data_IF_846560223975
#
_entry.id   IF_846560223975
#
_cell.length_a   1.000
_cell.length_b   1.000
_cell.length_c   1.000
_cell.angle_alpha   90.00
_cell.angle_beta   90.00
_cell.angle_gamma   90.00
#
_symmetry.space_group_name_H-M   'P 1'
#
loop_
_entity.id
_entity.type
_entity.pdbx_description
1 polymer ?
#
# COMPACT_ATOMS: atom_id res chain seq x y z
N UNK A 1 35.30 -16.60 -15.56
CA UNK A 1 34.09 -16.52 -16.16
C UNK A 1 32.60 -16.56 -15.29
N UNK A 2 32.56 -14.70 -15.17
CA UNK A 2 31.25 -15.09 -14.05
C UNK A 2 29.99 -14.88 -14.58
N UNK A 3 28.77 -16.10 -14.37
CA UNK A 3 27.55 -15.61 -15.02
C UNK A 3 27.30 -14.36 -14.45
N UNK A 4 26.78 -13.70 -15.73
CA UNK A 4 26.12 -12.69 -16.42
C UNK A 4 24.72 -12.15 -16.09
N UNK A 5 23.61 -13.64 -15.60
CA UNK A 5 22.61 -13.51 -15.44
C UNK A 5 21.54 -12.92 -14.69
N UNK A 6 21.00 -12.04 -14.25
CA UNK A 6 19.87 -11.70 -13.27
C UNK A 6 18.55 -12.11 -13.75
N UNK A 7 18.06 -12.86 -12.93
CA UNK A 7 16.57 -13.20 -13.27
C UNK A 7 15.86 -12.41 -12.80
N UNK A 8 14.69 -11.71 -13.18
CA UNK A 8 13.94 -11.21 -12.71
C UNK A 8 12.38 -12.08 -12.27
N UNK A 9 12.11 -12.42 -11.27
CA UNK A 9 10.53 -13.05 -11.25
C UNK A 9 9.74 -11.87 -11.07
N UNK A 10 8.98 -11.55 -11.81
CA UNK A 10 7.93 -10.61 -11.76
C UNK A 10 6.81 -11.12 -11.58
N UNK A 11 6.44 -11.03 -9.63
CA UNK A 11 5.24 -11.39 -9.53
C UNK A 11 4.03 -10.33 -9.00
N UNK A 12 3.07 -10.72 -10.39
CA UNK A 12 1.73 -10.01 -10.02
C UNK A 12 1.18 -10.54 -8.40
N UNK A 13 0.72 -8.93 -8.00
CA UNK A 13 -0.95 -9.30 -6.67
C UNK A 13 -1.39 -8.49 -7.49
N UNK A 14 -2.36 -9.25 -6.80
CA UNK A 14 -3.64 -8.47 -7.09
C UNK A 14 -4.23 -7.97 -5.41
N UNK A 15 -4.33 -6.33 -4.62
CA UNK A 15 -4.35 -5.75 -4.04
C UNK A 15 -5.83 -5.10 -4.12
N UNK A 16 -7.12 -5.30 -3.16
CA UNK A 16 -8.48 -4.90 -3.17
C UNK A 16 -8.09 -3.49 -2.52
N UNK A 17 -8.61 -2.21 -3.41
CA UNK A 17 -8.93 -1.04 -2.78
C UNK A 17 -8.81 -0.99 -1.10
N UNK A 18 -10.28 -1.40 -1.05
CA UNK A 18 -10.53 -2.02 0.81
C UNK A 18 -9.33 -2.74 1.65
N UNK A 19 -8.49 -3.54 1.38
CA UNK A 19 -7.49 -3.87 1.46
C UNK A 19 -6.27 -2.68 1.68
N UNK A 20 -6.06 -1.73 0.62
CA UNK A 20 -4.72 -1.14 0.79
C UNK A 20 -5.70 -0.01 1.31
N UNK A 21 -6.68 0.66 1.32
CA UNK A 21 -7.26 1.26 2.23
C UNK A 21 -7.32 1.10 4.10
N UNK A 22 -7.35 -0.30 4.00
CA UNK A 22 -7.47 -0.94 5.48
C UNK A 22 -6.23 -1.02 6.21
N UNK A 23 -4.86 -1.31 5.31
CA UNK A 23 -3.44 -0.43 5.46
C UNK A 23 -3.25 0.83 5.57
N UNK A 24 -3.74 1.50 5.29
CA UNK A 24 -2.90 2.96 5.08
C UNK A 24 -2.14 3.42 6.14
N UNK A 25 -0.92 4.42 5.71
CA UNK A 25 0.43 4.34 6.93
C UNK A 25 0.47 5.55 7.41
N UNK A 26 -1.07 6.21 7.11
CA UNK A 26 -0.99 7.76 7.15
C UNK A 26 -1.15 7.83 8.65
N UNK A 27 -0.82 9.10 8.98
CA UNK A 27 -0.57 9.46 10.56
C UNK A 27 -1.91 9.21 10.95
N UNK A 28 -3.20 9.59 10.57
CA UNK A 28 -4.16 9.41 11.03
C UNK A 28 -4.62 7.48 11.92
N UNK A 29 -4.66 7.04 10.62
CA UNK A 29 -4.61 5.72 10.72
C UNK A 29 -3.74 4.81 11.50
N UNK A 30 -2.69 4.95 11.80
CA UNK A 30 -1.75 4.73 12.22
C UNK A 30 -1.73 5.10 14.06
N UNK A 31 -1.94 6.20 14.24
CA UNK A 31 -2.45 6.36 15.59
C UNK A 31 -3.57 5.83 15.99
N UNK A 32 -4.94 5.75 15.02
CA UNK A 32 -6.11 4.88 15.18
C UNK A 32 -6.00 3.28 15.75
N UNK A 33 -4.84 2.90 14.58
CA UNK A 33 -4.52 1.49 14.98
C UNK A 33 -3.72 1.55 16.49
N UNK A 34 -3.14 2.06 16.81
CA UNK A 34 -2.17 2.55 18.01
C UNK A 34 -3.02 2.30 19.60
N UNK A 35 -4.12 2.97 18.94
CA UNK A 35 -5.41 2.98 20.07
C UNK A 35 -6.77 1.74 20.07
N UNK A 36 -6.20 0.75 19.31
CA UNK A 36 -6.62 -0.15 18.87
C UNK A 36 -8.40 0.02 18.32
N UNK A 37 -7.95 0.94 17.85
CA UNK A 37 -9.43 1.14 16.47
C UNK A 37 -8.91 0.91 14.95
N UNK A 38 -10.00 -0.17 14.31
CA UNK A 38 -10.00 -0.61 13.11
C UNK A 38 -10.95 0.43 12.53
N UNK A 39 -9.47 0.99 11.36
CA UNK A 39 -10.52 1.59 10.15
C UNK A 39 -10.94 0.61 9.21
N UNK A 40 -12.11 0.60 9.39
CA UNK A 40 -12.57 -0.41 8.20
C UNK A 40 -12.79 0.72 6.83
N UNK A 41 -12.40 -0.16 6.22
CA UNK A 41 -12.26 0.64 5.07
C UNK A 41 -13.75 0.55 4.67
N UNK A 42 -14.22 1.93 3.74
CA UNK A 42 -15.89 1.75 3.50
C UNK A 42 -16.00 0.81 1.77
N UNK A 43 -17.08 0.15 1.64
CA UNK A 43 -16.68 -0.66 0.97
C UNK A 43 -16.78 0.11 -0.78
N UNK A 44 -17.54 1.85 -0.76
CA UNK A 44 -17.44 2.01 -1.65
C UNK A 44 -16.26 3.27 -1.63
N UNK A 45 -15.00 3.13 -0.86
CA UNK A 45 -13.82 3.61 -1.29
C UNK A 45 -13.14 3.48 -2.44
N UNK A 46 -12.85 4.64 -2.88
CA UNK A 46 -11.97 4.75 -4.54
C UNK A 46 -10.82 5.08 -4.41
N UNK A 47 -9.59 4.41 -5.73
CA UNK A 47 -8.28 5.30 -5.35
C UNK A 47 -8.92 6.05 -6.63
N UNK A 48 -8.51 7.24 -6.11
CA UNK A 48 -8.57 8.60 -6.85
C UNK A 48 -7.39 8.76 -7.75
N UNK A 49 -6.19 8.53 -7.21
CA UNK A 49 -4.59 8.91 -7.72
C UNK A 49 -3.55 7.86 -7.02
N UNK A 50 -2.35 7.74 -7.87
CA UNK A 50 -1.46 7.44 -7.42
C UNK A 50 -0.07 8.02 -7.63
N UNK A 51 -0.27 8.65 -6.85
CA UNK A 51 1.65 9.63 -7.36
C UNK A 51 2.45 8.87 -7.05
N UNK A 52 3.68 8.72 -7.60
CA UNK A 52 5.00 7.84 -7.74
C UNK A 52 6.07 8.67 -6.46
N UNK A 53 6.25 8.04 -5.68
CA UNK A 53 7.57 8.63 -4.23
C UNK A 53 8.48 7.79 -4.90
N UNK A 54 9.74 8.44 -4.74
CA UNK A 54 11.36 7.70 -5.31
C UNK A 54 11.29 6.25 -4.38
N UNK A 55 10.75 6.08 -3.43
CA UNK A 55 10.44 4.53 -2.48
C UNK A 55 9.22 3.87 -2.12
N UNK A 56 8.18 4.51 -3.30
CA UNK A 56 7.04 3.70 -2.67
C UNK A 56 5.72 4.72 -3.97
N UNK A 57 4.67 4.53 -3.57
CA UNK A 57 3.10 5.21 -4.04
C UNK A 57 2.44 5.82 -3.00
N UNK A 58 2.47 7.15 -3.10
CA UNK A 58 1.29 7.62 -2.47
C UNK A 58 -0.29 7.48 -2.97
N UNK A 59 -1.01 7.25 -2.17
CA UNK A 59 -2.61 6.09 -2.80
C UNK A 59 -3.22 7.47 -2.44
N UNK A 60 -3.91 7.99 -2.67
CA UNK A 60 -4.99 9.02 -3.44
C UNK A 60 -6.45 8.07 -2.69
N UNK A 61 -6.99 8.38 -1.64
CA UNK A 61 -8.43 7.72 -1.59
C UNK A 61 -9.62 8.84 -1.07
N UNK A 62 -10.65 8.04 -1.92
CA UNK A 62 -12.05 9.18 -2.13
C UNK A 62 -12.65 9.48 -0.99
N UNK A 63 -11.85 8.91 0.14
CA UNK A 63 -12.66 9.22 1.82
C UNK A 63 -12.13 10.10 2.31
N UNK A 64 -10.77 10.91 1.71
CA UNK A 64 -9.61 11.94 2.43
C UNK A 64 -9.01 10.93 2.82
N UNK A 65 -8.63 10.41 2.69
CA UNK A 65 -7.05 9.67 2.98
C UNK A 65 -6.23 10.05 1.84
N UNK A 66 -5.44 10.65 1.79
CA UNK A 66 -4.43 11.13 0.64
C UNK A 66 -3.16 11.29 1.59
N UNK A 67 -2.69 11.54 2.68
CA UNK A 67 -1.40 11.24 2.81
C UNK A 67 -0.42 10.18 3.13
N UNK A 68 -1.49 8.66 2.86
CA UNK A 68 -0.49 8.06 2.66
C UNK A 68 1.02 7.63 1.49
N UNK A 69 1.48 7.55 2.12
CA UNK A 69 2.96 7.00 1.05
C UNK A 69 3.07 5.70 1.51
N UNK A 70 3.13 4.47 0.84
CA UNK A 70 3.00 2.93 0.93
C UNK A 70 4.66 2.54 0.20
N UNK A 71 5.58 2.35 0.97
CA UNK A 71 6.69 1.54 0.63
C UNK A 71 6.68 0.89 -0.55
N UNK A 72 7.66 0.64 -1.22
CA UNK A 72 7.19 -0.75 -2.34
C UNK A 72 7.56 -2.35 -1.37
N UNK A 73 8.06 -2.55 -0.30
CA UNK A 73 8.63 -3.09 0.90
C UNK A 73 7.22 -3.47 1.60
N UNK A 74 6.24 -2.06 2.13
CA UNK A 74 5.08 -2.89 2.87
C UNK A 74 4.35 -3.26 1.46
N UNK A 75 3.89 -2.52 0.31
CA UNK A 75 2.93 -2.85 -0.73
C UNK A 75 3.71 -4.69 -1.04
N UNK A 76 4.62 -5.22 -0.94
CA UNK A 76 4.90 -6.41 -1.28
C UNK A 76 4.36 -7.01 0.25
N UNK A 77 4.72 -6.89 1.42
CA UNK A 77 4.16 -7.56 2.99
C UNK A 77 2.71 -7.91 2.74
N UNK A 78 2.22 -6.49 2.45
CA UNK A 78 0.71 -6.42 2.02
C UNK A 78 -0.17 -8.14 0.77
N UNK A 79 0.98 -7.73 -0.22
CA UNK A 79 0.50 -8.83 -0.92
C UNK A 79 0.94 -9.90 -0.89
N UNK A 80 1.16 -10.59 0.60
CA UNK A 80 1.95 -11.62 1.03
C UNK A 80 3.28 -12.07 0.41
N UNK A 81 4.01 -11.75 -0.45
CA UNK A 81 5.38 -11.35 -0.88
C UNK A 81 6.74 -11.41 0.14
N UNK A 82 6.19 -11.10 1.47
CA UNK A 82 7.58 -10.91 2.36
C UNK A 82 8.53 -12.50 2.21
#
# INVERSE_FOLDING_TARGET
>A
MLPTSCAWSGQLSLLSHARLRAACPCSQCRAARLHGRIDAAPSDVRLRAINRQGYGVQLVFSDGHDQGIYPWSYLRELAGQA
#
